data_IF_667541778276
#
_entry.id   IF_667541778276
#
_cell.length_a   1.000
_cell.length_b   1.000
_cell.length_c   1.000
_cell.angle_alpha   90.00
_cell.angle_beta   90.00
_cell.angle_gamma   90.00
#
_symmetry.space_group_name_H-M   'P 1'
#
loop_
_entity.id
_entity.type
_entity.pdbx_description
1 polymer ?
#
# COMPACT_ATOMS: atom_id res chain seq x y z
N UNK A 1 36.80 22.55 -14.12
CA UNK A 1 36.39 21.48 -13.34
C UNK A 1 35.21 20.90 -13.61
N UNK A 2 34.70 20.80 -14.87
CA UNK A 2 32.75 20.56 -14.85
C UNK A 2 32.21 19.87 -14.20
N UNK A 3 31.61 19.73 -13.16
CA UNK A 3 30.02 19.15 -12.49
C UNK A 3 29.78 19.11 -13.15
N UNK A 4 30.01 17.45 -12.78
CA UNK A 4 28.76 16.38 -14.01
C UNK A 4 27.54 16.40 -13.04
N UNK A 5 26.36 17.10 -13.57
CA UNK A 5 24.81 17.07 -13.07
C UNK A 5 24.34 15.82 -13.13
N UNK A 6 24.86 14.62 -12.26
CA UNK A 6 24.32 13.15 -12.38
C UNK A 6 23.16 13.58 -12.90
N UNK A 7 22.17 13.20 -13.85
CA UNK A 7 20.84 12.86 -14.40
C UNK A 7 20.59 11.34 -13.03
N UNK A 8 19.86 11.96 -12.44
CA UNK A 8 18.61 10.98 -11.71
C UNK A 8 18.30 9.75 -12.85
N UNK A 9 18.44 9.06 -12.98
CA UNK A 9 18.06 7.92 -13.64
C UNK A 9 16.66 7.37 -13.56
N UNK A 10 15.45 8.40 -13.88
CA UNK A 10 14.53 7.81 -13.50
C UNK A 10 14.12 6.37 -14.08
N UNK A 11 13.91 5.18 -13.59
CA UNK A 11 14.08 4.18 -13.39
C UNK A 11 13.00 3.94 -14.98
N UNK A 12 13.61 2.50 -16.16
CA UNK A 12 12.57 2.16 -16.98
C UNK A 12 11.54 2.03 -16.52
N UNK A 13 10.18 2.87 -16.90
CA UNK A 13 8.68 2.29 -16.55
C UNK A 13 8.59 0.88 -16.80
N UNK A 14 7.77 0.19 -15.47
CA UNK A 14 7.53 -1.03 -15.24
C UNK A 14 8.39 -1.78 -15.21
N UNK A 15 9.53 -1.37 -14.47
CA UNK A 15 10.49 -2.49 -14.22
C UNK A 15 10.53 -3.14 -12.69
N UNK A 16 9.21 -2.64 -12.22
CA UNK A 16 8.73 -3.41 -11.00
C UNK A 16 7.16 -3.98 -11.27
N UNK A 17 6.62 -4.11 -12.16
CA UNK A 17 4.94 -4.37 -12.72
C UNK A 17 5.07 -5.60 -12.37
N UNK A 18 5.83 -6.75 -13.05
CA UNK A 18 5.62 -8.01 -12.48
C UNK A 18 5.61 -8.26 -11.08
N UNK A 19 6.21 -7.93 -10.54
CA UNK A 19 6.31 -8.22 -8.87
C UNK A 19 4.84 -7.39 -8.46
N UNK A 20 4.90 -6.01 -8.55
CA UNK A 20 3.32 -5.58 -8.16
C UNK A 20 2.47 -6.92 -8.49
N UNK A 21 2.11 -6.96 -9.92
CA UNK A 21 0.91 -7.57 -10.07
C UNK A 21 1.03 -9.21 -9.18
N UNK A 22 1.88 -9.74 -8.77
CA UNK A 22 1.88 -10.81 -8.21
C UNK A 22 1.77 -10.65 -6.99
N UNK A 23 2.38 -9.50 -6.24
CA UNK A 23 2.48 -8.86 -4.82
C UNK A 23 0.77 -8.68 -4.46
N UNK A 24 0.03 -7.35 -5.47
CA UNK A 24 -1.48 -7.74 -5.23
C UNK A 24 -2.31 -8.78 -5.59
N UNK A 25 -1.98 -9.85 -6.67
CA UNK A 25 -2.81 -11.40 -6.62
C UNK A 25 -2.51 -11.94 -5.05
N UNK A 26 -1.52 -11.91 -5.31
CA UNK A 26 -1.17 -12.64 -3.40
C UNK A 26 -1.96 -11.96 -2.31
N UNK A 27 -1.70 -10.90 -2.34
CA UNK A 27 -2.37 -10.07 -1.05
C UNK A 27 -3.86 -10.13 -1.29
N UNK A 28 -4.92 -10.20 -2.61
CA UNK A 28 -6.46 -10.68 -3.04
C UNK A 28 -6.11 -12.01 -2.47
N UNK A 29 -5.77 -12.97 -2.16
CA UNK A 29 -5.66 -14.33 -1.89
C UNK A 29 -5.67 -14.42 -0.57
N UNK A 30 -4.96 -13.61 0.23
CA UNK A 30 -4.81 -13.24 2.09
C UNK A 30 -5.60 -12.91 2.30
N UNK A 31 -6.20 -11.31 1.81
CA UNK A 31 -7.31 -10.56 2.33
C UNK A 31 -9.00 -11.97 2.24
N UNK A 32 -9.05 -12.46 1.02
CA UNK A 32 -10.28 -12.83 0.62
C UNK A 32 -10.97 -12.52 -0.38
N UNK A 33 -10.38 -11.78 -0.62
CA UNK A 33 -11.08 -10.41 -1.69
C UNK A 33 -10.47 -9.46 -3.43
N UNK A 34 -11.06 -9.42 -3.81
CA UNK A 34 -10.11 -8.59 -5.07
C UNK A 34 -9.45 -7.33 -4.85
N UNK A 35 -7.88 -7.52 -5.04
CA UNK A 35 -7.33 -5.79 -4.88
C UNK A 35 -7.68 -5.43 -6.13
N UNK A 36 -7.72 -4.17 -6.25
CA UNK A 36 -7.03 -3.30 -7.40
C UNK A 36 -6.11 -2.77 -7.46
N UNK A 37 -4.63 -2.43 -8.28
CA UNK A 37 -3.83 -1.73 -8.18
C UNK A 37 -4.48 -0.24 -9.10
N UNK A 38 -4.65 1.41 -8.32
CA UNK A 38 -5.30 2.17 -8.68
C UNK A 38 -4.22 3.22 -9.52
N UNK A 39 -3.10 3.32 -8.88
CA UNK A 39 -1.96 4.12 -9.24
C UNK A 39 -0.70 3.44 -8.66
N UNK A 40 0.62 3.70 -9.28
CA UNK A 40 2.22 3.31 -9.18
C UNK A 40 2.78 4.20 -9.63
N UNK A 41 3.63 4.14 -8.16
CA UNK A 41 5.32 5.18 -8.15
C UNK A 41 5.95 4.34 -8.01
N UNK A 42 6.87 4.25 -9.20
CA UNK A 42 8.55 3.66 -9.23
C UNK A 42 9.45 4.14 -9.20
N UNK A 43 10.25 4.02 -8.30
CA UNK A 43 11.37 4.57 -8.10
C UNK A 43 12.37 3.19 -8.20
N UNK A 44 13.87 3.92 -8.34
CA UNK A 44 15.32 2.71 -8.74
C UNK A 44 15.29 1.49 -7.53
N UNK A 45 14.98 1.51 -6.69
CA UNK A 45 14.82 0.65 -5.25
C UNK A 45 13.77 -0.03 -4.76
N UNK A 46 12.33 0.85 -5.37
CA UNK A 46 11.00 0.54 -4.70
C UNK A 46 10.05 0.92 -5.39
N UNK A 47 8.83 0.96 -4.88
CA UNK A 47 7.51 0.95 -5.67
C UNK A 47 6.32 1.62 -4.45
N UNK A 48 5.60 2.49 -4.58
CA UNK A 48 4.46 3.01 -3.82
C UNK A 48 3.06 2.43 -5.12
N UNK A 49 2.51 1.68 -4.46
CA UNK A 49 0.67 1.57 -4.92
C UNK A 49 -0.50 1.78 -4.17
N UNK A 50 -1.23 2.81 -4.54
CA UNK A 50 -2.61 2.67 -4.44
C UNK A 50 -3.18 1.41 -4.74
N UNK A 51 -3.44 0.84 -3.82
CA UNK A 51 -4.04 -0.39 -4.05
C UNK A 51 -5.63 0.18 -3.23
N UNK A 52 -6.75 -0.78 -3.83
CA UNK A 52 -8.15 -0.74 -3.18
C UNK A 52 -8.90 -2.10 -3.24
N UNK A 53 -9.46 -2.54 -2.16
CA UNK A 53 -10.61 -3.32 -2.38
C UNK A 53 -11.85 -3.24 -3.37
N UNK A 54 -12.81 -3.61 -3.31
CA UNK A 54 -14.29 -3.31 -3.72
C UNK A 54 -15.14 -1.95 -3.46
N UNK A 55 -15.75 -1.26 -4.27
CA UNK A 55 -15.68 0.01 -4.25
C UNK A 55 -17.36 -0.18 -3.18
N UNK A 56 -17.38 1.50 -2.09
CA UNK A 56 -18.59 1.14 -1.38
C UNK A 56 -19.72 0.79 -2.52
N UNK A 57 -20.40 -0.01 -1.95
CA UNK A 57 -21.58 0.08 -2.43
C UNK A 57 -23.23 -0.40 -1.24
N UNK A 58 -24.08 -0.04 -1.81
CA UNK A 58 -25.42 -0.30 -0.97
C UNK A 58 -26.28 0.94 -0.38
N UNK A 59 -26.95 0.73 0.10
CA UNK A 59 -28.02 2.56 0.83
C UNK A 59 -27.40 2.34 2.46
N UNK A 60 -26.72 1.36 2.77
CA UNK A 60 -26.36 0.71 4.52
C UNK A 60 -24.97 1.89 4.91
N UNK A 61 -24.10 0.86 4.89
CA UNK A 61 -23.26 1.72 5.66
C UNK A 61 -21.86 1.61 4.83
N UNK A 62 -21.84 0.93 4.13
CA UNK A 62 -20.80 1.28 2.77
C UNK A 62 -19.69 1.40 3.15
N UNK A 63 -18.92 -0.21 3.39
CA UNK A 63 -17.94 -0.57 3.67
C UNK A 63 -16.90 -0.36 2.49
N UNK A 64 -15.26 0.19 2.74
CA UNK A 64 -14.63 0.09 1.62
C UNK A 64 -13.52 -0.02 2.48
N UNK A 65 -12.15 0.01 1.25
CA UNK A 65 -10.46 0.21 2.08
C UNK A 65 -9.82 0.73 0.51
N UNK A 66 -8.97 1.43 1.34
CA UNK A 66 -8.07 1.80 0.31
C UNK A 66 -6.69 1.59 0.84
N UNK A 67 -5.37 1.71 0.68
CA UNK A 67 -4.29 1.28 1.00
C UNK A 67 -2.99 1.59 0.11
N UNK A 68 -1.91 1.61 0.91
CA UNK A 68 -0.66 1.52 0.04
C UNK A 68 0.32 0.72 0.26
N UNK A 69 0.29 0.01 -0.93
CA UNK A 69 1.48 -1.21 -0.96
C UNK A 69 2.79 -0.92 -1.27
N UNK A 70 3.64 -1.01 -0.60
CA UNK A 70 4.97 -0.27 -0.49
C UNK A 70 5.92 -1.46 -0.72
N UNK A 71 7.10 -1.01 -1.60
CA UNK A 71 8.10 -2.03 -1.55
C UNK A 71 9.28 -0.64 -0.99
N UNK A 72 10.26 -0.93 -0.12
CA UNK A 72 11.12 -0.45 0.08
C UNK A 72 12.68 -1.07 0.25
N UNK A 73 13.95 -1.11 0.49
CA UNK A 73 14.99 -1.26 1.42
C UNK A 73 15.04 -0.91 3.03
N UNK A 74 15.09 -2.11 3.97
CA UNK A 74 15.58 -1.82 5.55
C UNK A 74 16.68 -2.63 5.51
N UNK A 75 17.74 -2.15 6.25
CA UNK A 75 19.09 -2.83 5.96
C UNK A 75 19.57 -3.67 4.83
N UNK A 76 19.45 -3.18 3.95
CA UNK A 76 19.59 -4.07 2.67
C UNK A 76 18.92 -5.33 2.09
N UNK A 77 18.04 -5.14 3.22
CA UNK A 77 16.81 -6.37 2.13
C UNK A 77 15.42 -5.50 1.93
N UNK A 78 14.59 -5.83 1.29
CA UNK A 78 13.77 -5.57 0.51
C UNK A 78 12.56 -5.72 1.71
N UNK A 79 11.96 -4.69 1.98
CA UNK A 79 10.76 -4.33 3.38
C UNK A 79 9.30 -4.07 2.26
N UNK A 80 8.24 -5.00 2.61
CA UNK A 80 7.73 -5.19 1.62
C UNK A 80 6.00 -5.21 2.40
N UNK A 81 5.12 -4.17 2.55
CA UNK A 81 4.34 -3.94 3.42
C UNK A 81 3.00 -3.59 2.55
N UNK A 82 2.04 -3.45 3.07
CA UNK A 82 0.64 -2.60 2.87
C UNK A 82 -0.04 -2.38 4.29
N UNK A 83 -0.14 -0.80 4.03
CA UNK A 83 -0.90 -0.30 4.98
C UNK A 83 -2.33 -0.23 4.39
N UNK A 84 -3.45 -0.45 5.15
CA UNK A 84 -4.65 -0.11 4.57
C UNK A 84 -5.72 0.99 5.95
N UNK A 85 -6.39 0.82 5.24
CA UNK A 85 -7.67 2.34 5.30
C UNK A 85 -8.96 1.71 5.49
N UNK A 86 -9.79 1.66 6.36
CA UNK A 86 -11.22 0.97 6.65
C UNK A 86 -11.76 2.48 6.36
N UNK A 87 -12.87 2.72 5.52
CA UNK A 87 -13.84 3.84 5.18
C UNK A 87 -15.37 3.46 5.62
N UNK A 88 -16.16 3.93 6.35
CA UNK A 88 -17.73 3.62 6.25
C UNK A 88 -18.48 5.07 5.29
N UNK A 89 -18.99 4.95 4.28
CA UNK A 89 -20.00 6.25 3.73
C UNK A 89 -18.49 6.86 3.19
N UNK A 90 -17.52 6.80 2.70
CA UNK A 90 -16.49 7.46 2.36
C UNK A 90 -15.94 8.17 3.23
N UNK A 91 -15.92 7.80 4.69
CA UNK A 91 -14.91 8.56 5.51
C UNK A 91 -14.05 7.47 6.41
N UNK A 92 -12.92 8.00 6.79
CA UNK A 92 -11.78 6.49 6.92
C UNK A 92 -12.32 7.00 8.70
N UNK A 93 -12.63 5.47 9.20
CA UNK A 93 -12.69 4.93 10.29
C UNK A 93 -11.55 5.15 10.82
N UNK A 94 -11.37 5.24 12.51
CA UNK A 94 -10.33 5.41 13.35
C UNK A 94 -10.47 4.73 14.96
N UNK A 95 -9.98 3.96 14.89
CA UNK A 95 -9.74 3.56 16.84
C UNK A 95 -9.91 5.04 17.62
N UNK A 96 -10.74 4.70 19.27
CA UNK A 96 -11.08 5.31 19.38
C UNK A 96 -10.34 6.29 20.02
N UNK A 97 -9.27 5.91 20.76
CA UNK A 97 -7.90 6.55 21.31
C UNK A 97 -6.99 7.22 20.37
N UNK A 98 -7.52 7.13 18.75
CA UNK A 98 -6.26 7.21 17.62
C UNK A 98 -6.53 8.86 16.92
N UNK A 99 -5.69 9.42 16.82
CA UNK A 99 -5.73 10.66 15.72
C UNK A 99 -5.67 10.06 14.59
N UNK A 100 -5.47 9.05 14.31
CA UNK A 100 -5.67 8.23 12.61
C UNK A 100 -4.43 6.77 13.90
N UNK A 101 -5.23 5.92 12.35
CA UNK A 101 -5.17 4.02 12.72
C UNK A 101 -4.76 3.83 10.83
N UNK A 102 -4.21 2.60 11.00
CA UNK A 102 -3.97 2.17 9.95
C UNK A 102 -4.21 0.50 10.42
N UNK A 103 -4.44 -0.21 9.27
CA UNK A 103 -4.14 -2.13 9.43
C UNK A 103 -2.27 -2.27 8.89
N UNK A 104 -1.58 -2.28 9.60
CA UNK A 104 -0.10 -2.95 8.47
C UNK A 104 -0.45 -4.68 8.81
N UNK A 105 0.06 -4.67 7.23
CA UNK A 105 -0.02 -6.27 6.97
C UNK A 105 1.58 -6.19 5.99
N UNK A 106 2.59 -7.26 6.68
CA UNK A 106 3.95 -7.35 5.74
C UNK A 106 4.13 -8.17 5.23
N UNK A 107 4.80 -8.52 4.27
CA UNK A 107 5.20 -9.89 3.36
C UNK A 107 6.58 -10.12 3.63
N UNK A 108 6.65 -11.17 3.54
CA UNK A 108 7.76 -12.19 3.54
C UNK A 108 7.64 -12.88 2.78
N UNK A 109 9.01 -13.12 1.76
CA UNK A 109 9.21 -13.54 0.38
C UNK A 109 9.41 -13.46 -0.68
N UNK A 110 10.20 -13.88 -1.76
CA UNK A 110 10.32 -13.32 -3.40
C UNK A 110 9.38 -12.80 -3.68
N UNK A 111 9.51 -11.95 -4.83
CA UNK A 111 8.58 -11.25 -5.20
C UNK A 111 7.69 -11.25 -6.28
N UNK A 112 7.66 -12.50 -6.23
CA UNK A 112 6.72 -13.64 -7.41
C UNK A 112 5.06 -13.60 -6.69
N UNK A 113 5.26 -13.60 -5.35
CA UNK A 113 3.99 -13.61 -4.51
C UNK A 113 3.49 -15.06 -4.10
N UNK A 114 4.76 -15.41 -3.98
CA UNK A 114 4.79 -17.02 -3.45
C UNK A 114 5.09 -17.24 -2.04
N UNK A 115 5.44 -15.98 -1.35
CA UNK A 115 5.72 -15.43 0.12
C UNK A 115 4.68 -15.61 0.95
N UNK A 116 4.50 -15.02 2.29
CA UNK A 116 3.40 -15.20 3.01
C UNK A 116 3.39 -14.02 3.98
N UNK A 117 1.86 -13.58 3.98
CA UNK A 117 1.49 -12.06 4.58
C UNK A 117 1.38 -12.59 6.20
N UNK A 118 1.54 -11.26 6.82
CA UNK A 118 1.58 -11.27 8.11
C UNK A 118 0.90 -10.42 8.74
N UNK A 119 -0.30 -10.21 9.68
CA UNK A 119 -0.89 -9.30 9.93
C UNK A 119 -0.25 -8.81 11.09
N UNK A 120 0.22 -7.52 11.40
CA UNK A 120 0.68 -6.70 12.38
C UNK A 120 -0.49 -6.24 13.64
N UNK A 121 -1.61 -5.97 12.94
CA UNK A 121 -2.62 -5.45 13.46
C UNK A 121 -2.58 -3.98 13.31
N UNK A 122 -3.56 -3.38 14.30
CA UNK A 122 -3.78 -1.83 14.03
C UNK A 122 -2.64 -0.85 14.71
N UNK A 123 -2.36 -0.31 13.87
CA UNK A 123 -1.42 0.61 15.00
C UNK A 123 -1.93 2.17 14.35
N UNK A 124 -1.12 3.11 15.42
CA UNK A 124 -1.11 4.35 15.45
C UNK A 124 -0.38 5.13 14.33
N UNK A 125 -1.08 6.42 13.45
CA UNK A 125 -0.10 7.01 13.01
C UNK A 125 -0.01 8.36 13.69
N UNK A 126 1.29 8.09 14.51
CA UNK A 126 1.77 8.77 15.03
C UNK A 126 2.26 10.35 14.63
N UNK A 127 3.00 10.29 13.44
CA UNK A 127 3.31 11.34 11.96
C UNK A 127 2.26 11.60 11.77
N UNK A 128 1.13 11.47 11.63
CA UNK A 128 -0.06 12.05 10.66
C UNK A 128 0.63 12.02 9.44
N UNK A 129 1.55 10.73 8.66
CA UNK A 129 1.45 10.65 7.47
C UNK A 129 0.28 9.92 6.44
N UNK A 130 -0.98 9.65 6.70
CA UNK A 130 -1.58 9.30 6.46
C UNK A 130 -2.75 10.35 6.51
N UNK A 131 -2.41 11.18 7.01
CA UNK A 131 -3.82 12.38 7.32
C UNK A 131 -4.26 12.65 5.82
N UNK A 132 -3.82 12.67 4.69
CA UNK A 132 -4.19 13.00 3.40
C UNK A 132 -5.23 11.88 2.88
N UNK A 133 -5.43 10.87 3.53
CA UNK A 133 -6.66 9.73 3.47
C UNK A 133 -7.75 9.24 4.00
N UNK A 134 -8.46 10.63 4.50
CA UNK A 134 -9.94 10.99 5.55
C UNK A 134 -10.66 10.34 4.49
N UNK A 135 -10.61 10.68 3.40
CA UNK A 135 -11.63 10.35 2.45
C UNK A 135 -11.51 9.15 1.65
N UNK A 136 -12.32 8.71 1.10
CA UNK A 136 -12.17 7.37 0.08
C UNK A 136 -12.46 7.77 -1.08
N UNK A 137 -11.74 7.53 -2.15
CA UNK A 137 -11.18 7.86 -3.85
C UNK A 137 -10.55 9.36 -3.85
N UNK A 138 -9.81 10.09 -2.55
CA UNK A 138 -9.16 11.17 -2.23
C UNK A 138 -7.92 10.84 -3.22
#
# INVERSE_FOLDING_TARGET
>A
MTIDNGAEDDPAPGRWRSAIDALAESLARHLGEPVTVVNTTEIEQGFSCLVRGAEPSGPSLQLAWEGVLGMGYSDGQPDISVVLFLYSRGRRLRLDDQSGSYLEIVYEGPFDGSGTWRDLGWLQDDLGEFEGYDSYGD
#
